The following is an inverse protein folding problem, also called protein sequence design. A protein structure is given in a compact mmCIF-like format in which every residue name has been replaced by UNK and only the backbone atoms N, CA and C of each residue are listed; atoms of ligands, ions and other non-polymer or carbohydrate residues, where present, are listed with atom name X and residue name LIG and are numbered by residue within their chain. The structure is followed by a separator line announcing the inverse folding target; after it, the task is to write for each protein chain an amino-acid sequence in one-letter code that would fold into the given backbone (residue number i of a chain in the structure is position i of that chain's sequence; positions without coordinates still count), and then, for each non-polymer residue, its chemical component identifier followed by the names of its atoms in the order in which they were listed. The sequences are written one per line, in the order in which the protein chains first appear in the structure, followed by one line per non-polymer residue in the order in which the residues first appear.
data_IF_207804696892
#
_entry.id   IF_207804696892
#
_cell.length_a   1.000
_cell.length_b   1.000
_cell.length_c   1.000
_cell.angle_alpha   90.00
_cell.angle_beta   90.00
_cell.angle_gamma   90.00
#
_symmetry.space_group_name_H-M   'P 1'
#
loop_
_entity.id
_entity.type
_entity.pdbx_description
1 polymer ?
#
# COMPACT_ATOMS: atom_id res chain seq x y z
N UNK A 1 -23.00 -0.82 -3.47
CA UNK A 1 -22.19 -0.58 -2.91
C UNK A 1 -21.38 0.35 -4.04
N UNK A 2 -21.37 2.05 -3.53
CA UNK A 2 -21.36 3.16 -3.91
C UNK A 2 -19.88 2.91 -4.57
N UNK A 3 -19.53 3.14 -6.49
CA UNK A 3 -18.11 2.93 -6.86
C UNK A 3 -16.92 3.50 -6.33
N UNK A 4 -16.94 4.92 -5.49
CA UNK A 4 -16.33 5.46 -4.49
C UNK A 4 -16.03 4.58 -3.37
N UNK A 5 -16.83 4.04 -3.04
CA UNK A 5 -17.06 3.11 -1.32
C UNK A 5 -15.69 2.00 -2.08
N UNK A 6 -15.72 1.13 -3.19
CA UNK A 6 -14.78 0.38 -3.54
C UNK A 6 -13.62 0.58 -3.94
N UNK A 7 -13.16 2.13 -4.38
CA UNK A 7 -11.82 2.80 -4.70
C UNK A 7 -11.40 2.98 -3.31
N UNK A 8 -11.81 3.20 -2.21
CA UNK A 8 -11.78 3.79 -1.06
C UNK A 8 -11.32 2.85 0.07
N UNK A 9 -11.94 1.45 -0.10
CA UNK A 9 -11.71 0.41 0.28
C UNK A 9 -10.61 -0.58 -0.30
N UNK A 10 -10.08 -0.51 -1.33
CA UNK A 10 -9.00 -1.08 -2.50
C UNK A 10 -7.72 -0.32 -1.66
N UNK A 11 -7.73 1.09 -1.65
CA UNK A 11 -7.03 2.18 -1.32
C UNK A 11 -6.51 1.49 -0.22
N UNK A 12 -7.48 1.28 0.99
CA UNK A 12 -7.25 0.90 2.65
C UNK A 12 -6.57 -0.19 2.28
N UNK A 13 -7.42 -1.32 1.75
CA UNK A 13 -6.44 -2.41 1.64
C UNK A 13 -4.77 -2.88 1.19
N UNK A 14 -4.90 -1.84 0.28
CA UNK A 14 -3.36 -1.62 -0.40
C UNK A 14 -2.57 -0.60 0.47
N UNK A 15 -2.78 -0.34 1.51
CA UNK A 15 -2.05 0.66 2.16
C UNK A 15 -2.22 -0.01 3.32
N UNK A 16 -2.51 -1.40 4.23
CA UNK A 16 -2.28 -2.14 5.23
C UNK A 16 -1.36 -2.87 4.81
N UNK A 17 -1.31 -3.45 3.54
CA UNK A 17 -0.62 -4.88 2.82
C UNK A 17 0.57 -3.87 2.97
N UNK A 18 0.87 -2.92 2.06
CA UNK A 18 2.22 -2.10 2.37
C UNK A 18 2.40 -1.91 3.72
N UNK A 19 1.89 -1.03 4.19
CA UNK A 19 2.63 -1.26 5.64
C UNK A 19 3.09 -2.32 6.49
N UNK A 20 2.17 -3.50 6.34
CA UNK A 20 2.70 -4.56 6.43
C UNK A 20 3.92 -5.21 6.34
N UNK A 21 4.74 -5.03 4.48
CA UNK A 21 5.49 -5.44 4.02
C UNK A 21 6.19 -4.04 4.51
N UNK A 22 5.91 -2.69 4.68
CA UNK A 22 7.30 -2.12 5.72
C UNK A 22 7.54 -2.48 6.59
N UNK A 23 6.92 -2.89 7.53
CA UNK A 23 7.34 -3.10 9.45
C UNK A 23 8.23 -4.66 8.84
N UNK A 24 7.58 -5.93 8.24
CA UNK A 24 7.76 -7.26 8.46
C UNK A 24 9.20 -7.34 7.71
N UNK A 25 9.51 -6.72 6.69
CA UNK A 25 10.21 -6.73 5.64
C UNK A 25 11.56 -5.27 5.63
N UNK A 26 10.62 -4.46 5.45
CA UNK A 26 11.84 -2.73 5.56
C UNK A 26 12.78 -2.67 6.63
N UNK A 27 11.97 -2.57 7.94
CA UNK A 27 12.20 -2.34 8.89
C UNK A 27 13.39 -3.44 9.27
N UNK A 28 13.45 -4.47 9.44
CA UNK A 28 14.47 -5.45 9.46
C UNK A 28 15.97 -5.40 8.26
N UNK A 29 15.32 -4.82 7.30
CA UNK A 29 16.56 -4.92 6.35
C UNK A 29 16.97 -3.21 6.59
N UNK A 30 16.43 -2.10 6.64
CA UNK A 30 17.09 -0.86 6.93
C UNK A 30 17.70 -0.78 8.65
N UNK A 31 17.09 -1.41 9.25
CA UNK A 31 17.16 -1.25 10.87
C UNK A 31 16.95 -0.11 10.81
N UNK A 32 15.76 0.63 10.61
CA UNK A 32 15.62 1.91 10.91
C UNK A 32 14.24 2.10 10.03
N UNK A 33 12.73 2.40 11.29
CA UNK A 33 11.53 2.66 11.06
C UNK A 33 11.06 3.03 10.26
N UNK A 34 12.00 4.40 10.16
CA UNK A 34 11.31 5.35 9.24
C UNK A 34 11.29 4.75 7.73
N UNK A 35 12.19 4.20 7.37
CA UNK A 35 12.58 3.85 6.14
C UNK A 35 11.85 2.76 5.74
N UNK A 36 11.24 1.96 6.72
CA UNK A 36 11.01 0.95 6.41
C UNK A 36 9.18 0.74 6.28
N UNK A 37 8.36 1.95 7.29
CA UNK A 37 7.24 2.80 7.44
C UNK A 37 6.95 3.17 5.85
N UNK A 38 8.29 4.22 5.45
CA UNK A 38 8.05 4.92 4.18
C UNK A 38 8.33 4.07 3.11
N UNK A 39 9.35 2.60 2.73
CA UNK A 39 9.22 1.78 2.14
C UNK A 39 7.61 1.02 1.61
N UNK A 40 7.11 0.90 2.82
CA UNK A 40 5.75 0.49 3.17
C UNK A 40 4.51 0.94 2.37
N UNK A 41 4.34 2.39 2.67
CA UNK A 41 3.98 3.21 2.11
C UNK A 41 3.98 3.31 0.31
N UNK A 42 5.06 3.63 0.05
CA UNK A 42 5.40 3.45 -1.54
C UNK A 42 4.67 2.64 -2.16
N UNK A 43 4.89 1.40 -1.19
CA UNK A 43 4.66 -0.09 -2.11
C UNK A 43 2.77 -0.02 -2.20
N UNK A 44 2.07 0.51 -0.98
CA UNK A 44 1.13 0.12 -0.65
C UNK A 44 0.40 1.51 -1.57
N UNK A 45 1.19 2.69 -2.02
CA UNK A 45 0.47 3.81 -3.07
C UNK A 45 0.47 2.88 -4.71
N UNK A 46 1.63 2.17 -4.48
CA UNK A 46 1.86 1.87 -5.70
C UNK A 46 1.23 0.71 -6.55
N UNK A 47 1.06 -0.05 -5.57
CA UNK A 47 -0.40 -0.89 -5.46
C UNK A 47 -1.60 -0.47 -5.02
N UNK A 48 -2.08 0.50 -5.75
CA UNK A 48 -3.44 0.97 -5.11
C UNK A 48 -3.39 1.65 -6.61
N UNK A 49 -2.30 2.43 -6.81
CA UNK A 49 -2.36 3.46 -8.19
C UNK A 49 -2.26 1.82 -9.31
N UNK A 50 -1.93 0.95 -9.59
CA UNK A 50 -1.59 0.08 -10.28
C UNK A 50 -3.17 -0.97 -10.32
N UNK A 51 -3.66 -1.31 -8.98
CA UNK A 51 -4.73 -1.33 -9.69
C UNK A 51 -6.01 -0.78 -10.12
N UNK A 52 -6.26 0.49 -9.40
CA UNK A 52 -6.94 1.63 -10.04
C UNK A 52 -6.86 1.86 -11.71
N UNK A 53 -5.71 1.87 -12.28
CA UNK A 53 -5.54 1.61 -13.65
C UNK A 53 -5.84 0.24 -14.40
N UNK A 54 -5.60 -0.60 -13.65
CA UNK A 54 -6.08 -2.23 -14.30
C UNK A 54 -7.76 -2.33 -13.98
N UNK A 55 -8.80 -1.86 -13.18
CA UNK A 55 -9.73 -1.43 -12.90
C UNK A 55 -10.73 -0.63 -13.79
N UNK A 56 -9.77 0.45 -14.56
CA UNK A 56 -10.27 1.02 -15.44
C UNK A 56 -10.11 1.02 -16.93
N UNK A 57 -9.89 -0.41 -17.60
CA UNK A 57 -9.46 -1.36 -18.48
C UNK A 57 -10.33 -2.37 -18.79
#
# INVERSE_FOLDING_TARGET
MNQNMKELLWFVVSMVMGIIIGVLIFIPIFDDTFMGVFMGFLIGVGTWVSSSKIAKK
#
